data_IF_613098412426
#
_entry.id   IF_613098412426
#
_cell.length_a   1.000
_cell.length_b   1.000
_cell.length_c   1.000
_cell.angle_alpha   90.00
_cell.angle_beta   90.00
_cell.angle_gamma   90.00
#
_symmetry.space_group_name_H-M   'P 1'
#
loop_
_entity.id
_entity.type
_entity.pdbx_description
1 polymer ?
#
# COMPACT_ATOMS: atom_id res chain seq x y z
N UNK A 1 11.27 -16.98 -10.99
CA UNK A 1 10.33 -16.53 -12.13
C UNK A 1 9.44 -16.97 -11.65
N UNK A 2 8.09 -16.04 -12.07
CA UNK A 2 6.33 -16.11 -11.90
C UNK A 2 6.38 -17.25 -12.92
N UNK A 3 5.25 -18.06 -12.36
CA UNK A 3 4.73 -18.98 -13.43
C UNK A 3 3.49 -18.39 -14.02
N UNK A 4 3.73 -18.44 -15.60
CA UNK A 4 2.55 -17.77 -16.74
C UNK A 4 1.19 -18.31 -16.43
N UNK A 5 1.49 -19.16 -15.88
CA UNK A 5 -0.21 -20.21 -15.78
C UNK A 5 -1.01 -19.81 -14.35
N UNK A 6 -0.17 -19.76 -13.43
CA UNK A 6 -0.36 -19.34 -12.09
C UNK A 6 0.02 -18.48 -10.81
N UNK A 7 0.51 -17.73 -11.21
CA UNK A 7 1.45 -16.74 -10.85
C UNK A 7 2.42 -16.95 -9.60
N UNK A 8 2.24 -17.75 -9.60
CA UNK A 8 3.38 -18.44 -8.58
C UNK A 8 4.47 -18.41 -8.60
N UNK A 9 5.92 -17.60 -7.71
CA UNK A 9 6.97 -17.98 -7.83
C UNK A 9 7.77 -18.73 -7.61
N UNK A 10 8.58 -19.04 -8.33
CA UNK A 10 9.52 -20.30 -8.79
C UNK A 10 10.82 -19.97 -8.82
N UNK A 11 12.19 -20.59 -8.10
CA UNK A 11 13.10 -20.44 -8.50
C UNK A 11 13.86 -20.51 -9.85
N UNK A 12 14.07 -19.41 -10.28
CA UNK A 12 14.85 -19.17 -11.66
C UNK A 12 15.58 -20.38 -12.87
N UNK A 13 15.87 -21.57 -11.62
CA UNK A 13 16.75 -22.84 -11.80
C UNK A 13 15.18 -23.69 -12.07
N UNK A 14 14.08 -23.61 -12.12
CA UNK A 14 13.00 -24.25 -11.50
C UNK A 14 12.36 -24.78 -13.15
N UNK A 15 12.53 -25.98 -12.91
CA UNK A 15 11.87 -26.36 -14.60
C UNK A 15 10.41 -26.26 -14.83
N UNK A 16 10.26 -26.50 -13.32
CA UNK A 16 8.66 -26.88 -13.62
C UNK A 16 7.66 -26.08 -12.21
N UNK A 17 6.65 -25.33 -12.27
CA UNK A 17 5.94 -24.59 -11.38
C UNK A 17 5.84 -25.20 -9.94
N UNK A 18 6.20 -25.07 -8.61
CA UNK A 18 6.15 -26.12 -7.95
C UNK A 18 4.72 -25.74 -7.45
N UNK A 19 3.60 -25.51 -7.57
CA UNK A 19 2.22 -25.16 -7.10
C UNK A 19 1.01 -25.93 -8.31
N UNK A 20 1.03 -25.81 -9.36
CA UNK A 20 0.40 -26.14 -10.74
C UNK A 20 1.22 -27.43 -11.48
N UNK A 21 2.39 -27.40 -11.35
CA UNK A 21 3.13 -28.95 -12.03
C UNK A 21 3.73 -28.08 -13.46
N UNK A 22 3.32 -27.08 -13.96
CA UNK A 22 3.10 -26.05 -15.56
C UNK A 22 4.58 -26.34 -15.69
N UNK A 23 4.74 -26.21 -16.76
CA UNK A 23 6.26 -26.17 -17.47
C UNK A 23 6.58 -24.61 -17.46
N UNK A 24 7.67 -24.58 -16.44
CA UNK A 24 8.22 -23.07 -16.68
C UNK A 24 9.06 -22.85 -17.73
N UNK A 25 8.99 -21.52 -18.78
CA UNK A 25 9.81 -20.75 -19.74
C UNK A 25 11.18 -20.93 -19.20
N UNK A 26 12.29 -21.72 -19.68
CA UNK A 26 13.53 -21.65 -19.59
C UNK A 26 13.69 -20.23 -19.88
N UNK A 27 14.48 -19.38 -19.10
CA UNK A 27 15.22 -17.68 -19.34
C UNK A 27 16.21 -18.16 -19.88
N UNK A 28 15.45 -17.94 -21.37
CA UNK A 28 16.72 -17.64 -22.55
C UNK A 28 17.39 -16.00 -22.49
N UNK A 29 18.84 -16.65 -22.20
CA UNK A 29 19.94 -15.35 -22.24
C UNK A 29 19.76 -15.00 -23.55
N UNK A 30 18.53 -14.45 -23.98
CA UNK A 30 18.50 -13.35 -25.41
C UNK A 30 19.39 -12.63 -25.02
N UNK A 31 20.08 -12.44 -27.07
CA UNK A 31 21.19 -11.64 -26.86
C UNK A 31 21.19 -10.10 -27.17
N UNK A 32 19.84 -9.67 -27.05
CA UNK A 32 19.48 -8.15 -27.34
C UNK A 32 18.68 -7.42 -26.83
N UNK A 33 18.99 -7.30 -25.34
CA UNK A 33 19.04 -6.03 -25.12
C UNK A 33 19.51 -4.40 -24.88
N UNK A 34 19.00 -3.37 -25.68
CA UNK A 34 19.54 -2.17 -25.81
C UNK A 34 19.67 -1.71 -24.89
N UNK A 35 21.43 -1.23 -25.35
CA UNK A 35 22.33 -1.18 -23.96
C UNK A 35 21.27 0.30 -23.52
N UNK A 36 20.64 0.83 -23.57
CA UNK A 36 20.17 2.06 -22.65
C UNK A 36 18.31 1.46 -22.45
N UNK A 37 18.55 0.39 -22.02
CA UNK A 37 16.99 -0.14 -21.61
C UNK A 37 17.56 0.27 -19.82
N UNK A 38 16.02 0.42 -19.48
CA UNK A 38 16.17 1.14 -18.20
C UNK A 38 16.60 -0.35 -17.28
N UNK A 39 15.95 -1.42 -17.65
CA UNK A 39 16.44 -3.07 -16.96
C UNK A 39 18.01 -3.02 -16.67
N UNK A 40 18.32 -2.86 -18.01
CA UNK A 40 19.69 -2.93 -18.25
C UNK A 40 20.79 -2.32 -17.55
N UNK A 41 20.34 -0.90 -17.08
CA UNK A 41 20.77 0.11 -16.14
C UNK A 41 20.86 -0.21 -14.67
N UNK A 42 19.02 -0.48 -14.12
CA UNK A 42 19.26 -1.05 -13.02
C UNK A 42 19.45 -2.05 -12.86
N UNK A 43 20.10 -3.49 -13.96
CA UNK A 43 20.67 -4.45 -13.73
C UNK A 43 22.14 -3.95 -13.54
N UNK A 44 22.68 -3.08 -14.15
CA UNK A 44 23.87 -2.14 -13.75
C UNK A 44 24.50 -1.65 -12.21
N UNK A 45 23.11 -1.23 -11.82
CA UNK A 45 23.31 -0.29 -10.83
C UNK A 45 23.50 -0.92 -9.46
N UNK A 46 22.19 -2.32 -9.81
CA UNK A 46 22.40 -3.34 -8.34
C UNK A 46 23.51 -4.78 -8.60
N UNK A 47 24.08 -4.07 -9.89
CA UNK A 47 25.46 -5.54 -9.64
C UNK A 47 24.63 -6.88 -9.63
N UNK A 48 25.58 -7.71 -8.95
CA UNK A 48 25.04 -8.81 -9.03
C UNK A 48 24.36 -9.27 -8.01
N UNK A 49 23.94 -8.71 -7.17
CA UNK A 49 22.58 -8.72 -6.40
C UNK A 49 21.63 -9.62 -5.94
N UNK A 50 20.74 -8.38 -7.27
CA UNK A 50 19.44 -8.23 -7.94
C UNK A 50 19.57 -9.03 -9.41
N UNK A 51 18.76 -9.86 -9.86
CA UNK A 51 18.61 -10.42 -10.72
C UNK A 51 16.70 -10.00 -11.31
N UNK A 52 16.94 -8.79 -11.94
CA UNK A 52 15.99 -7.89 -12.54
C UNK A 52 15.01 -8.70 -13.38
N UNK A 53 13.74 -9.15 -13.53
CA UNK A 53 13.44 -9.83 -14.44
C UNK A 53 12.50 -8.83 -15.20
N UNK A 54 11.40 -8.20 -14.81
CA UNK A 54 10.30 -7.63 -15.34
C UNK A 54 9.87 -6.09 -14.93
N UNK A 55 9.20 -5.24 -15.81
CA UNK A 55 9.01 -4.42 -15.15
C UNK A 55 7.18 -4.76 -14.44
N UNK A 56 6.51 -4.50 -13.43
CA UNK A 56 5.03 -4.88 -12.82
C UNK A 56 4.28 -3.93 -13.09
N UNK A 57 4.52 -2.64 -12.91
CA UNK A 57 3.78 -1.56 -12.74
C UNK A 57 5.04 -0.19 -12.75
N UNK A 58 3.87 0.65 -12.10
CA UNK A 58 4.43 2.26 -12.29
C UNK A 58 3.65 3.40 -11.57
N UNK A 59 4.01 4.64 -11.37
CA UNK A 59 3.31 5.53 -10.93
C UNK A 59 3.53 7.20 -11.54
N UNK A 60 2.99 7.94 -11.17
CA UNK A 60 3.79 9.28 -11.40
C UNK A 60 5.40 9.44 -11.13
N UNK A 61 5.85 8.88 -10.15
CA UNK A 61 7.31 9.06 -9.77
C UNK A 61 8.12 8.07 -9.79
N UNK A 62 7.39 7.04 -10.13
CA UNK A 62 8.15 5.94 -10.15
C UNK A 62 7.91 4.45 -10.55
N UNK A 63 8.88 3.55 -11.26
CA UNK A 63 8.31 1.93 -11.84
C UNK A 63 8.80 1.13 -10.49
N UNK A 64 8.03 0.10 -11.38
CA UNK A 64 8.10 -1.44 -10.34
C UNK A 64 9.09 -2.40 -11.04
N UNK A 65 9.59 -3.11 -10.56
CA UNK A 65 10.43 -4.07 -11.13
C UNK A 65 10.00 -5.23 -10.31
N UNK A 66 9.83 -6.44 -10.81
CA UNK A 66 9.79 -7.84 -10.18
C UNK A 66 11.61 -8.24 -9.94
N UNK A 67 12.20 -8.86 -9.17
CA UNK A 67 13.58 -9.42 -9.16
C UNK A 67 13.96 -10.32 -8.06
N UNK A 68 14.60 -11.07 -8.42
CA UNK A 68 15.09 -12.03 -7.24
C UNK A 68 16.78 -11.75 -6.61
N UNK A 69 16.41 -11.67 -5.40
CA UNK A 69 17.92 -11.22 -4.17
C UNK A 69 18.79 -12.86 -4.97
N UNK A 70 19.86 -12.48 -5.55
CA UNK A 70 20.63 -13.62 -6.05
C UNK A 70 21.54 -14.13 -4.96
N UNK A 71 22.06 -13.63 -3.95
CA UNK A 71 22.57 -14.74 -3.14
C UNK A 71 20.99 -15.92 -1.93
N UNK A 72 20.25 -15.07 -1.65
CA UNK A 72 19.15 -15.80 -0.76
C UNK A 72 18.11 -16.70 -1.70
N UNK A 73 18.14 -15.94 -2.94
CA UNK A 73 17.17 -16.63 -4.38
C UNK A 73 15.43 -16.49 -3.77
N UNK A 74 15.63 -14.97 -3.33
CA UNK A 74 13.93 -14.95 -2.58
C UNK A 74 13.40 -13.58 -3.72
N UNK A 75 12.36 -13.93 -4.04
CA UNK A 75 11.42 -12.61 -4.84
C UNK A 75 11.49 -11.60 -4.00
N UNK A 76 11.88 -10.32 -4.55
CA UNK A 76 11.85 -8.99 -4.31
C UNK A 76 11.07 -8.05 -5.23
N UNK A 77 10.64 -6.84 -4.85
CA UNK A 77 10.39 -5.53 -5.52
C UNK A 77 11.10 -4.42 -5.30
N UNK A 78 11.73 -4.07 -6.86
CA UNK A 78 12.89 -3.16 -6.71
C UNK A 78 11.48 -1.88 -7.74
N UNK A 79 11.39 -0.62 -6.39
CA UNK A 79 10.94 0.66 -6.98
C UNK A 79 11.86 1.78 -7.19
N UNK A 80 12.39 2.16 -8.73
CA UNK A 80 12.90 3.14 -9.21
C UNK A 80 12.11 3.90 -9.61
N UNK A 81 13.05 5.54 -8.80
CA UNK A 81 12.63 6.29 -9.07
C UNK A 81 12.71 7.09 -10.62
N UNK A 82 11.76 7.39 -11.24
CA UNK A 82 12.06 8.38 -12.94
C UNK A 82 13.26 8.98 -12.82
N UNK A 83 13.83 9.20 -13.69
CA UNK A 83 14.92 9.16 -14.10
C UNK A 83 15.36 10.52 -13.71
N UNK A 84 14.06 11.40 -14.62
CA UNK A 84 14.13 13.25 -14.47
C UNK A 84 14.45 13.65 -12.82
N UNK A 85 13.51 13.06 -12.27
CA UNK A 85 12.80 12.75 -10.75
C UNK A 85 14.28 12.87 -9.78
N UNK A 86 14.84 11.51 -10.28
CA UNK A 86 16.33 10.42 -9.87
C UNK A 86 17.52 11.76 -9.93
N UNK A 87 17.58 13.11 -10.59
CA UNK A 87 18.18 14.12 -11.20
C UNK A 87 18.35 15.21 -10.20
N UNK A 88 16.58 15.60 -10.01
CA UNK A 88 16.50 16.42 -8.51
C UNK A 88 16.55 16.33 -7.58
N UNK A 89 17.67 16.79 -7.07
CA UNK A 89 18.14 16.89 -5.82
C UNK A 89 17.66 16.75 -4.45
N UNK A 90 16.60 17.72 -4.51
CA UNK A 90 15.96 17.58 -3.47
C UNK A 90 14.71 16.60 -3.18
N UNK A 91 14.50 15.85 -4.61
CA UNK A 91 13.41 14.89 -5.13
C UNK A 91 13.82 13.66 -4.45
N UNK A 92 15.53 13.15 -4.57
CA UNK A 92 16.19 11.92 -4.47
C UNK A 92 16.71 11.54 -2.97
N UNK A 93 16.70 13.43 -2.25
CA UNK A 93 17.02 13.04 -1.02
C UNK A 93 15.84 12.86 -0.15
N UNK A 94 14.77 13.79 -0.49
CA UNK A 94 13.67 13.19 0.72
C UNK A 94 13.50 11.80 0.24
N UNK A 95 13.34 11.08 -1.00
CA UNK A 95 12.89 9.59 -1.09
C UNK A 95 13.90 8.87 -0.82
N UNK A 96 15.49 9.00 -0.36
CA UNK A 96 16.23 8.56 0.69
C UNK A 96 15.95 8.87 1.64
N UNK A 97 15.25 9.68 2.98
CA UNK A 97 15.18 10.13 3.77
C UNK A 97 13.82 9.47 4.50
N UNK A 98 13.39 9.16 3.23
CA UNK A 98 11.80 8.48 3.67
C UNK A 98 11.84 6.96 3.53
N UNK A 99 12.46 6.51 2.47
CA UNK A 99 13.56 5.55 2.83
C UNK A 99 13.88 4.72 4.13
N UNK A 100 15.10 5.34 4.46
CA UNK A 100 15.37 5.36 6.18
C UNK A 100 14.34 5.60 7.01
N UNK A 101 13.54 6.50 7.31
CA UNK A 101 12.19 5.91 7.80
C UNK A 101 11.63 5.01 7.76
N UNK A 102 11.45 4.23 6.77
CA UNK A 102 10.31 3.51 6.75
C UNK A 102 11.42 1.95 7.08
N UNK A 103 12.83 2.04 6.67
CA UNK A 103 13.62 1.10 7.63
C UNK A 103 13.74 1.01 8.77
N UNK A 104 13.03 1.78 9.55
CA UNK A 104 13.05 2.04 11.12
C UNK A 104 11.62 1.30 11.13
N UNK A 105 10.91 1.26 10.81
CA UNK A 105 9.76 0.59 11.20
C UNK A 105 9.69 -0.46 11.20
N UNK A 106 9.57 -1.40 12.42
CA UNK A 106 9.50 -3.14 12.31
C UNK A 106 7.93 -3.30 13.18
N UNK A 107 7.31 -3.81 11.73
CA UNK A 107 6.16 -4.01 12.10
C UNK A 107 5.37 -5.63 11.09
N UNK A 108 4.69 -6.08 12.06
CA UNK A 108 4.19 -7.52 10.69
C UNK A 108 3.67 -7.15 9.41
N UNK A 109 2.76 -5.74 9.77
CA UNK A 109 2.22 -5.62 8.74
C UNK A 109 2.47 -3.62 7.78
N UNK A 110 3.60 -3.92 8.56
CA UNK A 110 4.39 -2.70 7.71
C UNK A 110 5.41 -3.58 6.51
N UNK A 111 5.25 -3.24 5.43
CA UNK A 111 6.82 -3.72 4.51
C UNK A 111 7.59 -2.95 4.54
N UNK A 112 8.88 -3.59 5.18
CA UNK A 112 10.05 -3.15 5.60
C UNK A 112 10.51 -2.98 4.12
N UNK A 113 11.96 -1.62 4.37
CA UNK A 113 13.20 -1.78 3.34
C UNK A 113 13.76 -2.95 3.47
N UNK A 114 14.69 -3.34 2.41
CA UNK A 114 15.39 -4.59 2.52
C UNK A 114 16.19 -3.88 1.98
N UNK A 115 16.92 -2.92 1.24
CA UNK A 115 17.83 -2.40 0.71
C UNK A 115 17.43 -1.04 -0.20
N UNK A 116 18.70 -0.17 0.02
CA UNK A 116 18.45 1.40 -0.70
C UNK A 116 19.59 1.48 -1.47
N UNK A 117 19.54 1.83 -2.91
CA UNK A 117 20.54 2.30 -3.83
C UNK A 117 20.28 3.40 -4.56
N UNK A 118 21.26 4.23 -4.67
CA UNK A 118 21.57 5.44 -5.68
C UNK A 118 23.00 5.35 -6.69
N UNK A 119 22.71 5.57 -8.11
CA UNK A 119 23.86 6.06 -8.50
C UNK A 119 23.53 7.28 -9.60
N UNK A 120 24.30 7.92 -10.31
CA UNK A 120 24.58 9.08 -10.69
C UNK A 120 22.58 9.46 -11.57
N UNK A 121 22.03 8.52 -11.81
CA UNK A 121 20.80 8.12 -12.75
C UNK A 121 20.46 7.33 -12.29
N UNK A 122 20.36 6.80 -11.34
CA UNK A 122 19.08 5.25 -10.78
C UNK A 122 19.58 5.78 -8.92
N UNK A 123 18.05 6.31 -8.44
CA UNK A 123 17.71 5.61 -7.21
C UNK A 123 16.96 4.49 -7.02
N UNK A 124 16.87 3.71 -5.85
CA UNK A 124 15.66 2.55 -6.01
C UNK A 124 15.58 2.01 -4.77
N UNK A 125 14.74 1.39 -4.15
CA UNK A 125 14.41 0.88 -3.02
C UNK A 125 14.08 -0.67 -3.15
N UNK A 126 14.53 -1.19 -2.29
CA UNK A 126 14.03 -3.02 -2.31
C UNK A 126 13.32 -3.63 -1.23
N UNK A 127 12.05 -3.77 -1.64
CA UNK A 127 11.52 -4.52 -1.23
C UNK A 127 10.93 -5.92 -0.85
N UNK A 128 10.17 -6.65 -0.03
CA UNK A 128 9.66 -8.23 -0.08
C UNK A 128 8.75 -7.93 -1.12
N UNK A 129 8.63 -9.01 -1.96
CA UNK A 129 7.81 -9.48 -2.61
C UNK A 129 6.56 -9.77 -1.94
N UNK A 130 5.21 -9.27 -2.39
CA UNK A 130 4.02 -10.23 -1.52
C UNK A 130 3.37 -11.11 -2.52
N UNK A 131 2.94 -12.25 -2.46
CA UNK A 131 2.11 -13.31 -3.51
C UNK A 131 0.87 -12.80 -3.65
N UNK A 132 -0.01 -12.46 -2.49
CA UNK A 132 -1.22 -12.30 -2.03
C UNK A 132 -2.05 -11.14 -3.04
N UNK A 133 -1.14 -10.18 -3.81
CA UNK A 133 -1.94 -8.93 -4.40
C UNK A 133 -2.53 -8.11 -3.72
N UNK A 134 -3.04 -7.32 -4.20
CA UNK A 134 -3.13 -5.88 -3.49
C UNK A 134 -4.68 -6.06 -3.27
N UNK A 135 -5.10 -5.39 -1.84
CA UNK A 135 -6.57 -4.83 -1.85
C UNK A 135 -7.21 -4.77 -3.26
N UNK A 136 -6.69 -3.61 -4.23
CA UNK A 136 -7.48 -3.35 -5.28
C UNK A 136 -8.04 -4.58 -6.20
N UNK A 137 -6.93 -5.72 -6.22
CA UNK A 137 -6.65 -6.39 -7.01
C UNK A 137 -7.88 -7.15 -6.31
N UNK A 138 -8.07 -7.26 -5.19
CA UNK A 138 -9.55 -8.44 -4.47
C UNK A 138 -10.55 -7.49 -4.66
N UNK A 139 -11.04 -6.29 -4.76
CA UNK A 139 -11.68 -5.50 -4.67
C UNK A 139 -12.42 -6.12 -6.42
N UNK A 140 -11.53 -5.34 -7.35
CA UNK A 140 -11.70 -5.71 -8.37
C UNK A 140 -12.36 -6.78 -8.87
N UNK A 141 -11.44 -7.89 -8.51
CA UNK A 141 -11.85 -9.58 -8.34
C UNK A 141 -13.20 -9.94 -8.24
N UNK A 142 -13.80 -9.73 -6.94
CA UNK A 142 -14.86 -9.92 -5.82
C UNK A 142 -16.06 -8.72 -5.87
N UNK A 143 -15.84 -7.55 -6.32
CA UNK A 143 -16.84 -6.61 -6.38
C UNK A 143 -16.72 -6.00 -5.32
N UNK A 144 -17.01 -6.64 -4.17
CA UNK A 144 -16.85 -6.63 -2.68
C UNK A 144 -16.20 -7.41 -1.69
N UNK A 145 -15.64 -6.98 -0.60
CA UNK A 145 -14.96 -7.92 0.28
C UNK A 145 -16.10 -8.33 1.68
N UNK A 146 -15.80 -9.38 1.63
CA UNK A 146 -16.36 -10.27 2.74
C UNK A 146 -16.84 -9.23 4.28
N UNK A 147 -17.56 -8.77 5.02
CA UNK A 147 -17.34 -8.11 5.72
C UNK A 147 -16.34 -8.24 6.84
N UNK A 148 -16.30 -9.36 7.56
CA UNK A 148 -15.30 -10.36 7.98
C UNK A 148 -13.44 -10.09 7.70
N UNK A 149 -13.74 -10.23 6.67
CA UNK A 149 -12.44 -10.22 5.74
C UNK A 149 -12.18 -8.99 5.76
N UNK A 150 -12.90 -7.57 5.51
CA UNK A 150 -12.14 -6.32 5.21
C UNK A 150 -12.09 -6.06 6.48
N UNK A 151 -12.88 -5.99 7.55
CA UNK A 151 -12.95 -5.50 9.07
C UNK A 151 -11.37 -6.33 9.37
N UNK A 152 -11.10 -7.23 9.47
CA UNK A 152 -9.65 -8.31 9.70
C UNK A 152 -8.87 -7.48 8.94
N UNK A 153 -8.37 -7.02 7.75
CA UNK A 153 -7.60 -6.39 6.88
C UNK A 153 -7.14 -4.94 7.54
N UNK A 154 -8.64 -4.29 7.95
CA UNK A 154 -8.20 -2.87 7.75
C UNK A 154 -7.64 -2.36 9.31
N UNK A 155 -8.28 -3.62 10.38
CA UNK A 155 -7.79 -3.46 11.76
C UNK A 155 -6.01 -4.08 11.52
N UNK A 156 -5.68 -4.65 10.65
CA UNK A 156 -4.20 -4.99 10.56
C UNK A 156 -3.73 -3.23 10.31
N UNK A 157 -3.99 -3.02 9.01
CA UNK A 157 -3.44 -1.81 8.56
C UNK A 157 -3.84 -0.50 10.03
N UNK A 158 -4.83 -0.28 10.44
CA UNK A 158 -5.07 0.63 11.22
C UNK A 158 -4.15 0.62 12.78
N UNK A 159 -3.83 -1.08 12.80
CA UNK A 159 -2.50 -1.08 13.44
C UNK A 159 -1.02 -0.50 12.94
N UNK A 160 -0.83 -1.18 11.85
CA UNK A 160 0.18 -0.59 11.59
C UNK A 160 0.52 1.20 11.36
N UNK A 161 -0.53 1.92 11.37
CA UNK A 161 -0.56 3.01 11.07
C UNK A 161 0.05 3.59 12.75
N UNK A 162 -0.99 3.04 13.51
CA UNK A 162 -1.05 3.24 14.63
C UNK A 162 0.76 3.44 15.29
N UNK A 163 1.28 2.49 15.18
CA UNK A 163 2.64 1.97 14.93
C UNK A 163 3.40 2.97 14.73
N UNK A 164 3.33 3.37 13.11
CA UNK A 164 4.15 4.22 12.43
C UNK A 164 4.20 6.11 12.92
N UNK A 165 2.30 5.98 13.21
CA UNK A 165 2.56 7.18 14.07
C UNK A 165 3.17 7.57 15.29
N UNK A 166 2.95 6.73 16.15
CA UNK A 166 3.95 6.44 16.99
C UNK A 166 5.77 6.67 16.97
N UNK A 167 6.08 6.65 16.07
CA UNK A 167 7.14 6.71 15.87
C UNK A 167 7.46 7.87 14.94
N UNK A 168 6.73 8.99 14.88
CA UNK A 168 6.79 10.09 14.19
C UNK A 168 6.07 9.96 12.72
N UNK A 169 5.58 9.07 11.85
CA UNK A 169 5.77 8.98 10.57
C UNK A 169 4.12 8.37 10.18
N UNK A 170 3.84 9.50 9.52
CA UNK A 170 2.55 9.80 8.57
C UNK A 170 2.05 9.27 7.29
N UNK A 171 1.50 8.34 6.93
CA UNK A 171 1.61 7.73 5.50
C UNK A 171 1.05 8.44 4.41
N UNK A 172 0.12 9.21 4.50
CA UNK A 172 -0.47 9.90 3.64
C UNK A 172 -0.87 9.37 2.24
N UNK A 173 -1.04 8.29 1.78
CA UNK A 173 -0.80 7.57 0.80
C UNK A 173 -1.88 6.41 0.81
N UNK A 174 -2.46 6.46 2.11
CA UNK A 174 -3.06 5.40 2.65
C UNK A 174 -3.96 4.93 1.42
N UNK A 175 -4.33 3.61 0.53
CA UNK A 175 -5.33 3.33 -0.19
C UNK A 175 -4.63 1.74 -0.73
N UNK A 176 -5.97 1.48 -2.08
CA UNK A 176 -6.52 -0.27 -1.69
C UNK A 176 -4.97 -1.01 -2.41
N UNK A 177 -4.77 0.35 -3.34
CA UNK A 177 -2.80 -0.48 -4.45
C UNK A 177 -1.87 -0.61 -3.03
N UNK A 178 -2.07 -0.12 -1.99
CA UNK A 178 -0.73 -0.20 -1.41
C UNK A 178 -0.92 -1.07 0.11
N UNK A 179 -2.16 -1.63 0.51
CA UNK A 179 -2.62 -2.90 0.64
C UNK A 179 -2.40 -3.94 0.24
N UNK A 180 -1.44 -5.06 0.23
CA UNK A 180 -0.85 -6.21 -0.01
C UNK A 180 -1.50 -7.64 0.74
N UNK A 181 -1.20 -8.22 0.45
CA UNK A 181 -1.37 -9.27 1.17
C UNK A 181 -0.12 -10.24 1.01
N UNK A 182 0.24 -11.01 2.49
CA UNK A 182 1.12 -12.59 2.47
C UNK A 182 0.47 -13.74 2.22
N UNK A 183 1.27 -14.86 2.29
CA UNK A 183 1.08 -15.82 2.18
C UNK A 183 -0.50 -16.45 3.01
N UNK A 184 -0.02 -16.35 4.02
CA UNK A 184 -1.23 -16.17 5.22
C UNK A 184 -2.17 -15.41 4.61
N UNK A 185 -1.93 -14.77 3.88
CA UNK A 185 -3.45 -13.82 3.98
C UNK A 185 -3.30 -12.48 4.75
N UNK A 186 -2.64 -12.21 5.19
CA UNK A 186 -2.84 -10.85 6.62
C UNK A 186 -2.13 -9.54 5.91
N UNK A 187 -2.72 -8.12 5.90
CA UNK A 187 -2.51 -7.55 5.14
C UNK A 187 -1.74 -6.37 5.69
N UNK A 188 -0.50 -6.15 4.86
CA UNK A 188 0.37 -5.37 4.79
C UNK A 188 0.48 -4.01 4.16
N UNK A 189 1.00 -2.86 4.69
CA UNK A 189 1.02 -1.83 4.23
C UNK A 189 2.17 -1.49 3.49
N UNK A 190 1.97 -0.99 2.40
CA UNK A 190 3.68 -0.52 1.83
C UNK A 190 3.25 0.82 1.28
N UNK A 191 4.42 1.55 0.64
CA UNK A 191 4.56 2.88 0.69
C UNK A 191 4.35 3.77 1.48
N UNK A 192 5.25 3.76 2.50
CA UNK A 192 4.90 5.00 3.25
C UNK A 192 5.40 6.06 2.95
N UNK A 193 4.82 6.68 2.19
CA UNK A 193 4.62 8.60 1.76
C UNK A 193 5.38 9.12 1.41
N UNK A 194 6.44 7.99 0.48
CA UNK A 194 7.51 8.18 -0.23
C UNK A 194 7.28 9.71 -1.36
N UNK A 195 7.46 10.80 -0.74
CA UNK A 195 7.78 12.17 -1.69
C UNK A 195 6.17 12.85 -1.70
N UNK A 196 5.17 12.42 -1.29
CA UNK A 196 4.00 13.12 -1.39
C UNK A 196 3.23 14.04 -1.39
N UNK A 197 3.99 14.29 0.12
CA UNK A 197 3.38 15.62 0.70
C UNK A 197 4.02 17.12 -0.08
N UNK A 198 4.46 17.20 -0.50
CA UNK A 198 5.08 18.55 -1.54
C UNK A 198 4.79 18.49 -3.06
N UNK A 199 4.52 17.10 -3.76
CA UNK A 199 4.63 16.90 -4.81
C UNK A 199 2.49 17.79 -5.15
N UNK A 200 1.90 17.12 -4.04
CA UNK A 200 0.83 17.42 -4.39
C UNK A 200 0.85 19.21 -4.19
N UNK A 201 1.52 19.91 -3.44
CA UNK A 201 1.47 21.02 -3.49
C UNK A 201 1.63 21.69 -4.55
N UNK A 202 3.12 21.58 -5.03
CA UNK A 202 3.55 22.08 -6.31
C UNK A 202 2.55 21.45 -7.75
N UNK A 203 2.06 20.53 -8.07
CA UNK A 203 0.91 19.74 -9.03
C UNK A 203 -0.32 20.98 -8.81
N UNK A 204 -1.03 20.97 -7.28
CA UNK A 204 -2.26 22.21 -7.41
C UNK A 204 -1.61 23.51 -8.28
N UNK A 205 -0.23 23.87 -7.80
CA UNK A 205 0.28 25.48 -8.71
C UNK A 205 0.05 25.13 -10.16
N UNK A 206 0.35 23.61 -10.44
CA UNK A 206 0.92 23.55 -12.08
C UNK A 206 -1.06 23.55 -12.90
N UNK A 207 -1.61 23.26 -12.23
CA UNK A 207 -3.49 22.51 -12.91
C UNK A 207 -3.29 21.56 -13.18
N UNK A 208 -1.77 20.55 -13.28
CA UNK A 208 -1.84 18.62 -13.39
C UNK A 208 -2.47 18.17 -12.00
N UNK A 209 -3.58 17.53 -11.85
CA UNK A 209 -3.82 17.12 -10.21
C UNK A 209 -3.06 15.25 -11.12
N UNK A 210 -1.98 15.35 -10.18
CA UNK A 210 -1.08 14.03 -10.08
C UNK A 210 -1.28 13.12 -9.08
N UNK A 211 -2.00 12.44 -8.93
CA UNK A 211 -2.59 11.09 -7.77
C UNK A 211 -4.42 11.47 -7.92
N UNK A 212 -4.46 10.07 -7.70
CA UNK A 212 -6.14 9.55 -7.47
C UNK A 212 -6.65 10.77 -6.38
N UNK A 213 -7.02 11.77 -6.05
CA UNK A 213 -8.19 12.73 -4.56
C UNK A 213 -8.64 11.40 -4.01
N UNK A 214 -9.20 10.51 -4.12
CA UNK A 214 -10.43 9.65 -3.69
C UNK A 214 -10.40 9.43 -2.30
N UNK A 215 -8.88 9.04 -2.26
CA UNK A 215 -8.36 8.45 -0.78
C UNK A 215 -7.74 9.63 0.17
N UNK A 216 -7.61 11.22 -0.19
CA UNK A 216 -7.28 12.40 0.47
C UNK A 216 -8.03 12.78 1.44
N UNK A 217 -7.91 12.55 2.30
CA UNK A 217 -8.40 13.51 3.26
C UNK A 217 -9.01 15.25 3.42
N UNK A 218 -9.98 15.63 3.79
CA UNK A 218 -10.70 17.27 3.79
C UNK A 218 -9.39 18.38 4.08
N UNK A 219 -8.55 18.27 5.39
CA UNK A 219 -7.61 18.59 5.30
C UNK A 219 -6.06 18.57 4.53
N UNK A 220 -5.82 17.11 3.86
CA UNK A 220 -4.79 17.20 2.56
C UNK A 220 -5.43 17.87 1.49
N UNK A 221 -6.66 17.90 1.30
CA UNK A 221 -7.54 18.52 -0.30
C UNK A 221 -7.01 20.03 -0.17
N UNK A 222 -7.36 20.62 1.33
CA UNK A 222 -6.77 21.86 1.25
C UNK A 222 -5.40 22.22 2.12
N UNK A 223 -4.53 21.62 1.35
CA UNK A 223 -3.26 21.97 1.64
C UNK A 223 -2.88 22.27 3.21
N UNK A 224 -3.36 22.02 4.05
CA UNK A 224 -3.78 22.10 5.33
C UNK A 224 -2.54 21.46 6.07
N UNK A 225 -2.19 21.17 7.31
CA UNK A 225 -0.98 20.44 7.97
C UNK A 225 -2.03 19.24 8.66
N UNK A 226 -1.39 17.88 8.31
CA UNK A 226 -1.66 16.99 8.40
C UNK A 226 -0.91 16.17 9.48
N UNK A 227 -1.52 15.52 10.19
CA UNK A 227 -0.92 14.43 11.18
C UNK A 227 -1.85 12.76 11.18
N UNK A 228 -1.57 11.91 12.23
CA UNK A 228 -2.27 10.71 11.29
C UNK A 228 -3.60 10.37 11.40
N UNK A 229 -4.98 11.44 11.72
CA UNK A 229 -5.78 11.30 11.65
C UNK A 229 -5.97 11.60 10.33
N UNK A 230 -5.14 12.14 9.19
CA UNK A 230 -5.43 11.66 7.90
C UNK A 230 -5.57 10.22 7.51
N UNK A 231 -4.55 9.81 8.28
CA UNK A 231 -4.40 7.99 7.12
C UNK A 231 -6.00 7.43 8.18
N UNK A 232 -6.06 8.03 9.62
CA UNK A 232 -7.57 7.27 9.85
C UNK A 232 -8.65 7.49 9.16
N UNK A 233 -9.02 9.09 7.79
CA UNK A 233 -9.94 9.07 6.91
C UNK A 233 -9.75 8.08 5.86
N UNK A 234 -8.56 7.75 5.56
CA UNK A 234 -7.98 7.13 4.60
C UNK A 234 -8.36 5.32 4.63
N UNK A 235 -8.02 4.97 5.88
CA UNK A 235 -8.34 3.86 6.66
C UNK A 235 -10.18 3.63 5.93
N UNK A 236 -10.56 5.09 7.18
CA UNK A 236 -12.77 4.95 6.49
C UNK A 236 -13.06 4.70 5.06
N UNK A 237 -11.65 5.15 4.31
CA UNK A 237 -12.02 4.66 2.51
C UNK A 237 -11.93 3.87 2.02
N UNK A 238 -10.76 3.14 3.03
CA UNK A 238 -10.31 1.50 2.64
C UNK A 238 -11.56 0.58 2.94
N UNK A 239 -12.11 1.10 3.88
CA UNK A 239 -13.21 0.20 4.59
C UNK A 239 -14.60 0.21 4.02
N UNK A 240 -15.42 1.58 3.75
CA UNK A 240 -16.12 1.75 3.14
C UNK A 240 -16.34 1.30 1.42
N UNK A 241 -14.79 1.10 0.81
CA UNK A 241 -15.09 0.58 -0.69
C UNK A 241 -14.64 -1.03 -0.89
N UNK A 242 -14.34 -1.07 0.89
CA UNK A 242 -14.55 -2.96 0.39
C UNK A 242 -15.20 -3.64 0.61
N UNK A 243 -16.10 -2.77 1.11
CA UNK A 243 -17.55 -3.00 1.83
C UNK A 243 -18.82 -2.68 0.77
N UNK A 244 -18.34 -1.57 -0.20
CA UNK A 244 -19.29 -0.89 -1.36
C UNK A 244 -18.81 -1.84 -2.67
N UNK A 245 -17.59 -1.53 -2.77
CA UNK A 245 -16.78 -1.77 -4.04
C UNK A 245 -16.45 -0.63 -4.76
N UNK A 246 -16.74 0.55 -4.55
CA UNK A 246 -16.74 1.94 -5.07
C UNK A 246 -16.26 2.65 -4.19
N UNK A 247 -15.56 4.12 -4.23
CA UNK A 247 -15.18 4.66 -3.40
C UNK A 247 -16.10 5.89 -2.41
N UNK A 248 -15.95 6.09 -1.82
CA UNK A 248 -17.45 7.54 -1.00
C UNK A 248 -18.08 8.23 -1.83
N UNK A 249 -16.47 8.85 -2.66
CA UNK A 249 -16.50 10.05 -3.38
C UNK A 249 -15.70 9.96 -5.00
N UNK A 250 -16.87 9.79 -5.95
CA UNK A 250 -16.46 10.49 -7.40
C UNK A 250 -16.62 11.18 -7.87
N UNK A 251 -15.84 12.08 -9.36
CA UNK A 251 -16.40 13.08 -9.58
C UNK A 251 -15.89 13.14 -11.43
N UNK A 252 -16.08 14.01 -12.24
CA UNK A 252 -15.68 14.07 -13.80
C UNK A 252 -14.05 14.45 -13.44
N UNK A 253 -13.41 14.82 -12.31
CA UNK A 253 -12.06 15.62 -12.66
C UNK A 253 -11.70 15.47 -11.10
N UNK A 254 -10.46 15.64 -10.75
CA UNK A 254 -9.84 15.89 -9.72
C UNK A 254 -9.87 16.70 -8.27
N UNK A 255 -10.50 17.55 -9.11
CA UNK A 255 -11.40 19.03 -8.60
C UNK A 255 -12.61 18.71 -7.96
N UNK A 256 -13.12 18.12 -8.52
CA UNK A 256 -14.81 17.86 -8.19
C UNK A 256 -14.54 16.88 -7.20
N UNK A 257 -13.80 15.91 -7.01
CA UNK A 257 -13.57 14.70 -6.17
C UNK A 257 -13.02 15.47 -5.07
N UNK A 258 -11.83 15.89 -5.01
CA UNK A 258 -11.52 16.97 -3.61
C UNK A 258 -12.78 18.14 -3.08
N UNK A 259 -13.29 18.43 -4.25
CA UNK A 259 -14.22 19.58 -2.74
C UNK A 259 -15.45 18.63 -2.61
N UNK A 260 -15.73 17.12 -3.26
CA UNK A 260 -16.51 16.64 -2.36
C UNK A 260 -16.18 15.83 -0.97
N UNK A 261 -14.56 15.69 -1.39
CA UNK A 261 -13.80 14.82 0.21
C UNK A 261 -13.93 16.04 1.31
N UNK A 262 -14.41 17.40 0.61
CA UNK A 262 -13.99 18.39 1.73
C UNK A 262 -15.51 18.97 2.51
N UNK A 263 -16.44 19.01 1.55
CA UNK A 263 -17.92 19.36 1.84
C UNK A 263 -19.39 18.40 1.37
N UNK A 264 -19.35 17.55 1.00
CA UNK A 264 -20.20 16.17 0.87
C UNK A 264 -20.17 15.45 1.99
N UNK A 265 -21.12 15.19 2.95
CA UNK A 265 -20.69 13.68 3.50
C UNK A 265 -21.37 12.60 2.46
N UNK A 266 -20.94 11.30 2.28
CA UNK A 266 -21.10 10.37 1.39
C UNK A 266 -22.14 9.36 2.21
N UNK A 267 -23.65 9.20 1.27
CA UNK A 267 -24.02 7.84 1.77
C UNK A 267 -23.60 6.30 2.92
N UNK A 268 -24.08 5.86 3.73
CA UNK A 268 -23.71 5.23 4.91
C UNK A 268 -23.42 3.89 3.58
N UNK A 269 -22.24 3.13 4.09
CA UNK A 269 -22.65 1.73 3.63
C UNK A 269 -23.61 1.16 3.62
N UNK A 270 -24.43 0.95 4.66
CA UNK A 270 -25.56 -0.09 5.01
C UNK A 270 -26.87 0.40 4.09
N UNK A 271 -26.82 1.97 3.88
CA UNK A 271 -27.80 2.07 3.09
C UNK A 271 -28.00 2.15 1.17
N UNK A 272 -26.11 2.09 0.87
CA UNK A 272 -25.82 1.30 -0.49
C UNK A 272 -26.15 -0.24 -0.55
N UNK A 273 -25.85 -0.86 1.07
CA UNK A 273 -26.60 -1.88 0.48
C UNK A 273 -26.41 -2.76 2.10
N UNK A 274 -27.80 -3.01 2.32
CA UNK A 274 -28.15 -3.53 3.34
C UNK A 274 -27.57 -5.08 4.35
N UNK A 275 -27.19 -5.32 3.25
CA UNK A 275 -26.58 -6.69 4.00
C UNK A 275 -25.21 -6.08 4.56
N UNK A 276 -24.44 -5.13 4.35
CA UNK A 276 -23.61 -4.50 5.07
C UNK A 276 -23.85 -4.49 6.66
N UNK A 277 -23.38 -4.99 7.58
CA UNK A 277 -23.88 -4.80 8.90
C UNK A 277 -23.47 -3.10 9.47
N UNK A 278 -24.48 -2.86 10.16
CA UNK A 278 -24.33 -1.78 10.74
C UNK A 278 -23.18 -0.94 11.44
N UNK A 279 -22.53 -1.98 12.09
CA UNK A 279 -21.22 -1.65 12.96
C UNK A 279 -20.26 -1.35 12.17
N UNK A 280 -20.12 -2.32 11.44
CA UNK A 280 -18.78 -1.94 9.99
C UNK A 280 -18.99 -0.52 9.63
N UNK A 281 -20.60 0.11 8.97
CA UNK A 281 -21.11 1.08 8.55
C UNK A 281 -20.44 2.29 9.36
N UNK A 282 -21.02 1.99 10.51
CA UNK A 282 -20.85 3.20 11.53
C UNK A 282 -19.08 3.50 11.98
N UNK A 283 -18.20 2.23 11.75
CA UNK A 283 -17.02 2.28 12.42
C UNK A 283 -16.51 3.56 10.75
N UNK A 284 -17.10 2.86 9.56
CA UNK A 284 -16.33 3.49 8.24
C UNK A 284 -16.72 4.81 8.45
N UNK A 285 -17.84 5.44 8.52
CA UNK A 285 -18.71 6.95 8.59
C UNK A 285 -18.17 8.05 9.95
N UNK A 286 -17.18 7.09 11.04
CA UNK A 286 -17.04 7.71 12.01
C UNK A 286 -15.36 8.18 11.79
N UNK A 287 -14.73 7.51 10.75
CA UNK A 287 -13.03 7.67 9.97
C UNK A 287 -13.73 8.69 9.20
N UNK A 288 -14.80 8.46 8.51
CA UNK A 288 -15.02 9.71 7.54
C UNK A 288 -15.30 10.89 7.95
N UNK A 289 -15.55 10.90 9.20
CA UNK A 289 -15.95 12.75 9.89
C UNK A 289 -14.74 13.90 9.34
N UNK A 290 -15.52 14.48 8.64
CA UNK A 290 -14.61 15.80 7.86
C UNK A 290 -13.81 16.78 8.98
N UNK A 291 -14.37 17.00 10.45
CA UNK A 291 -13.39 17.25 11.47
C UNK A 291 -12.21 16.39 11.75
N UNK A 292 -11.22 16.25 11.83
CA UNK A 292 -10.02 15.19 12.45
C UNK A 292 -10.65 15.03 13.55
N UNK A 293 -11.06 16.11 14.77
CA UNK A 293 -11.24 15.87 15.97
C UNK A 293 -13.01 14.75 16.17
N UNK A 294 -13.35 14.43 15.72
CA UNK A 294 -14.47 13.87 15.59
C UNK A 294 -14.36 12.55 14.68
N UNK A 295 -13.16 12.20 14.67
CA UNK A 295 -12.88 10.87 13.89
C UNK A 295 -12.16 10.05 15.64
N UNK A 296 -11.54 8.79 15.02
CA UNK A 296 -11.12 8.45 16.19
C UNK A 296 -9.63 9.20 16.52
N UNK A 297 -8.94 9.23 17.73
CA UNK A 297 -7.94 9.39 17.80
C UNK A 297 -6.30 9.23 17.51
N UNK A 298 -7.20 7.49 17.20
CA UNK A 298 -5.32 7.05 16.75
C UNK A 298 -5.86 5.66 16.42
N UNK A 299 -5.28 4.93 15.28
CA UNK A 299 -5.09 3.70 14.57
C UNK A 299 -5.64 2.06 15.80
N UNK A 300 -5.06 2.50 16.33
CA UNK A 300 -5.63 1.97 18.28
C UNK A 300 -7.07 1.44 17.43
N UNK A 301 -7.40 2.48 18.20
CA UNK A 301 -9.08 2.91 18.25
C UNK A 301 -9.86 2.29 17.19
N UNK A 302 -9.52 2.50 15.77
CA UNK A 302 -10.05 2.12 15.11
C UNK A 302 -10.01 0.72 15.03
N UNK A 303 -8.37 -0.27 15.10
CA UNK A 303 -8.56 -1.86 15.55
C UNK A 303 -9.25 -1.81 16.45
N UNK A 304 -9.33 -1.51 17.55
CA UNK A 304 -10.15 -1.89 18.48
C UNK A 304 -11.69 -1.99 18.35
N UNK A 305 -12.33 -0.99 17.20
CA UNK A 305 -14.07 -1.24 17.26
C UNK A 305 -13.79 -2.19 16.57
N UNK A 306 -12.61 -2.37 15.20
CA UNK A 306 -13.14 -3.44 14.26
C UNK A 306 -12.97 -4.66 14.98
N UNK A 307 -12.13 -4.99 15.88
CA UNK A 307 -11.79 -6.58 16.50
C UNK A 307 -13.14 -6.65 17.88
N UNK A 308 -13.60 -5.87 18.02
CA UNK A 308 -15.23 -5.66 18.69
C UNK A 308 -16.08 -6.12 17.79
N UNK A 309 -16.32 -5.92 16.64
CA UNK A 309 -17.57 -5.74 15.67
C UNK A 309 -16.65 -8.02 15.27
N UNK A 310 -15.72 -7.97 14.77
CA UNK A 310 -15.10 -9.69 14.42
C UNK A 310 -15.62 -10.51 15.68
N UNK A 311 -15.76 -10.36 17.28
CA UNK A 311 -15.85 -10.85 18.11
C UNK A 311 -17.50 -11.30 17.95
N UNK A 312 -18.12 -10.31 17.57
CA UNK A 312 -19.27 -10.83 17.56
C UNK A 312 -20.11 -11.81 16.27
N UNK A 313 -19.34 -11.72 14.90
CA UNK A 313 -19.43 -12.09 13.71
C UNK A 313 -19.25 -13.33 14.24
N UNK A 314 -20.29 -14.17 12.98
CA UNK A 314 -20.14 -15.36 12.74
C UNK A 314 -18.94 -16.23 13.01
N UNK A 315 -18.22 -15.87 11.92
CA UNK A 315 -17.14 -16.58 11.64
C UNK A 315 -15.83 -15.31 11.69
N UNK A 316 -15.90 -14.65 12.90
CA UNK A 316 -14.82 -13.73 13.31
C UNK A 316 -13.88 -14.40 14.21
N UNK A 317 -14.30 -15.25 14.45
CA UNK A 317 -13.09 -15.84 15.49
C UNK A 317 -11.70 -16.17 15.30
N UNK A 318 -11.44 -16.83 14.01
CA UNK A 318 -10.37 -16.22 13.48
C UNK A 318 -9.25 -15.16 12.89
N UNK A 319 -9.97 -14.68 12.35
CA UNK A 319 -9.88 -13.31 12.44
C UNK A 319 -9.57 -11.91 13.90
N UNK A 320 -10.10 -12.31 14.65
CA UNK A 320 -10.06 -11.49 15.97
C UNK A 320 -8.43 -12.20 15.94
N UNK A 321 -7.98 -13.47 16.12
CA UNK A 321 -6.54 -14.03 16.70
C UNK A 321 -5.76 -12.84 15.53
N UNK A 322 -5.80 -13.42 14.56
CA UNK A 322 -4.89 -12.27 13.44
C UNK A 322 -4.88 -11.00 13.76
N UNK A 323 -5.66 -10.25 13.44
CA UNK A 323 -5.76 -8.61 13.94
C UNK A 323 -5.66 -8.04 15.54
N UNK A 324 -5.64 -9.07 16.35
CA UNK A 324 -5.44 -9.33 17.82
C UNK A 324 -3.45 -9.74 18.26
N UNK A 325 -2.83 -10.21 17.01
CA UNK A 325 -1.42 -10.62 17.32
C UNK A 325 -0.80 -9.49 16.67
N UNK A 326 -0.99 -8.64 15.85
CA UNK A 326 -0.81 -7.28 15.08
C UNK A 326 -0.65 -6.46 16.25
N UNK A 327 -1.75 -6.47 17.04
CA UNK A 327 -1.56 -5.16 18.24
C UNK A 327 -0.47 -5.46 19.13
N UNK A 328 -0.46 -6.87 19.70
CA UNK A 328 0.63 -7.05 20.73
C UNK A 328 1.95 -6.86 19.92
N UNK A 329 2.44 -6.82 19.07
CA UNK A 329 3.74 -6.85 18.23
C UNK A 329 3.74 -5.38 18.29
N UNK A 330 3.00 -4.35 17.75
CA UNK A 330 3.74 -2.95 17.87
C UNK A 330 3.69 -2.19 19.73
N UNK A 331 3.64 -3.43 20.51
CA UNK A 331 3.36 -3.06 22.15
C UNK A 331 4.92 -3.24 22.25
N UNK A 332 5.49 -3.94 21.98
CA UNK A 332 6.62 -4.51 22.80
C UNK A 332 8.11 -4.49 22.06
N UNK A 333 8.12 -2.87 21.93
CA UNK A 333 9.63 -2.14 21.72
C UNK A 333 9.52 -1.34 22.51
N UNK A 334 9.45 -1.40 23.64
CA UNK A 334 10.15 -0.74 25.07
C UNK A 334 11.41 -2.04 25.90
N UNK A 335 12.25 -1.73 25.62
CA UNK A 335 13.05 -2.07 26.15
C UNK A 335 14.80 -1.04 25.46
#
# INVERSE_FOLDING_TARGET
>A
MFCPQCGTWNRASSAVCARCADSLPVLDRGPFERPDDEITRLRRATGNRYRVFKRVGGGGMADVYIAEQAQLARPVVIKVLHPHLARDVEVAERFRREAEAAAKLVHPHICGILDYGATDDIVYTVMPYFEGGSLADLIQKTRTVAPVRAAEAVAQIACALDYAHRHGVVHRDVKPDNVLFDEDGNAVLTDFGIATARFHARLTASGRAMGTPHYMSPEQAMGKLVDGRSDIYAIGILLYESLTGVPPFDGADAFAVSYKQVHEAPPTPSQLNARIPVGLSDIAMRCLAKSPAARYARGHDVADALIAFLRTAPDGAAAVRNASTARRSGATTRA
#
